data_IF_621422804428
#
_entry.id   IF_621422804428
#
_cell.length_a   1.000
_cell.length_b   1.000
_cell.length_c   1.000
_cell.angle_alpha   90.00
_cell.angle_beta   90.00
_cell.angle_gamma   90.00
#
_symmetry.space_group_name_H-M   'P 1'
#
loop_
_entity.id
_entity.type
_entity.pdbx_description
1 polymer ?
#
# COMPACT_ATOMS: atom_id res chain seq x y z
N UNK A 1 1.79 15.91 8.40
CA UNK A 1 1.23 14.33 8.38
C UNK A 1 0.37 13.83 7.22
N UNK A 2 0.33 13.32 6.32
CA UNK A 2 -0.69 12.89 5.36
C UNK A 2 -1.11 11.35 5.85
N UNK A 3 -2.67 11.77 5.52
CA UNK A 3 -3.19 10.25 6.08
C UNK A 3 -4.37 9.73 4.96
N UNK A 4 -3.87 8.20 4.79
CA UNK A 4 -4.85 8.25 3.52
C UNK A 4 -5.85 6.53 4.27
N UNK A 5 -6.43 6.08 3.63
CA UNK A 5 -7.20 5.23 4.08
C UNK A 5 -6.66 3.63 2.99
N UNK A 6 -6.70 2.08 3.82
CA UNK A 6 -6.59 1.47 2.57
C UNK A 6 -7.20 0.04 3.57
N UNK A 7 -7.15 -1.19 2.80
CA UNK A 7 -8.02 -2.65 3.53
C UNK A 7 -9.37 -2.85 2.94
N UNK A 8 -9.86 -1.63 2.67
CA UNK A 8 -11.38 -1.09 1.40
C UNK A 8 -11.02 -1.79 0.16
N UNK A 9 -12.33 -3.28 0.05
CA UNK A 9 -12.11 -3.86 -1.38
C UNK A 9 -11.32 -5.36 -1.23
N UNK A 10 -10.59 -5.56 0.47
CA UNK A 10 -9.98 -6.95 0.36
C UNK A 10 -10.99 -7.78 0.90
N UNK A 11 -10.89 -8.96 0.54
CA UNK A 11 -11.57 -10.13 1.25
C UNK A 11 -12.82 -10.61 0.45
N UNK A 12 -13.27 -10.95 -0.89
CA UNK A 12 -14.44 -11.39 -1.29
C UNK A 12 -15.49 -10.42 -1.39
N UNK A 13 -16.17 -10.20 -0.21
CA UNK A 13 -17.10 -9.49 -0.21
C UNK A 13 -17.17 -8.34 -1.16
N UNK A 14 -18.49 -8.76 -2.54
CA UNK A 14 -18.72 -7.73 -3.19
C UNK A 14 -19.53 -6.45 -2.50
N UNK A 15 -19.23 -5.20 -2.56
CA UNK A 15 -20.32 -4.77 -2.68
C UNK A 15 -20.40 -3.72 -3.82
N UNK A 16 -21.66 -3.16 -3.91
CA UNK A 16 -22.03 -3.00 -5.76
C UNK A 16 -20.59 -1.66 -5.43
N UNK A 17 -20.79 -1.51 -7.26
CA UNK A 17 -19.52 -0.79 -7.61
C UNK A 17 -20.04 0.97 -7.10
N UNK A 18 -21.49 1.32 -7.25
CA UNK A 18 -21.41 2.69 -6.50
C UNK A 18 -21.39 2.58 -5.36
N UNK A 19 -21.39 1.27 -4.31
CA UNK A 19 -21.26 1.79 -2.94
C UNK A 19 -19.67 1.64 -2.71
N UNK A 20 -18.86 1.15 -3.22
CA UNK A 20 -17.14 1.46 -3.34
C UNK A 20 -16.48 2.97 -4.30
N UNK A 21 -17.34 3.65 -5.13
CA UNK A 21 -17.29 4.69 -5.06
C UNK A 21 -17.77 6.08 -3.96
N UNK A 22 -19.33 5.40 -3.77
CA UNK A 22 -19.40 6.50 -2.57
C UNK A 22 -18.85 6.36 -1.10
N UNK A 23 -18.05 5.28 -0.89
CA UNK A 23 -16.66 5.30 0.15
C UNK A 23 -15.93 6.38 -0.15
N UNK A 24 -15.18 6.05 -1.71
CA UNK A 24 -13.76 6.63 -1.89
C UNK A 24 -14.63 8.72 -2.19
N UNK A 25 -15.65 9.00 -2.43
CA UNK A 25 -16.46 10.17 -2.02
C UNK A 25 -16.58 10.47 -0.53
N UNK A 26 -16.75 9.60 0.10
CA UNK A 26 -16.71 9.74 1.57
C UNK A 26 -15.40 10.21 2.09
N UNK A 27 -14.32 9.59 1.72
CA UNK A 27 -13.07 10.09 2.19
C UNK A 27 -11.99 11.05 2.06
N UNK A 28 -12.64 11.38 0.78
CA UNK A 28 -12.40 12.91 0.30
C UNK A 28 -13.00 14.04 0.95
N UNK A 29 -14.48 13.44 0.62
CA UNK A 29 -15.01 14.58 1.99
C UNK A 29 -15.03 15.24 3.49
N UNK A 30 -13.95 13.28 4.02
CA UNK A 30 -14.06 13.64 5.57
C UNK A 30 -12.59 14.37 5.67
N UNK A 31 -11.81 14.99 4.31
CA UNK A 31 -10.26 15.14 4.69
C UNK A 31 -9.56 14.24 4.37
N UNK A 32 -9.33 13.00 4.89
CA UNK A 32 -8.27 12.09 4.01
C UNK A 32 -7.81 12.15 2.84
N UNK A 33 -6.39 12.09 2.21
CA UNK A 33 -5.62 12.92 1.48
C UNK A 33 -5.96 11.58 0.07
N UNK A 34 -5.74 10.41 0.25
CA UNK A 34 -6.38 9.64 -0.70
C UNK A 34 -6.16 8.32 -0.05
N UNK A 35 -6.63 7.14 -0.66
CA UNK A 35 -6.84 5.81 -0.78
C UNK A 35 -6.67 4.63 -1.40
N UNK A 36 -5.67 3.73 -1.00
CA UNK A 36 -5.11 2.60 -1.19
C UNK A 36 -5.65 1.25 -1.75
N UNK A 37 -5.59 0.07 -3.02
CA UNK A 37 -6.03 -0.50 -3.27
C UNK A 37 -5.51 -1.66 -3.64
N UNK A 38 -5.20 -2.90 -3.29
CA UNK A 38 -4.39 -4.33 -3.27
C UNK A 38 -4.77 -4.70 -4.81
N UNK A 39 -3.74 -5.33 -5.45
CA UNK A 39 -3.92 -5.86 -6.82
C UNK A 39 -3.92 -7.60 -6.47
N UNK A 40 -5.02 -8.11 -7.05
CA UNK A 40 -4.62 -9.77 -6.67
C UNK A 40 -5.47 -10.12 -7.86
N UNK A 41 -4.61 -11.18 -8.66
CA UNK A 41 -5.44 -12.51 -9.89
C UNK A 41 -5.64 -13.55 -9.34
N UNK A 42 -6.94 -14.33 -10.27
CA UNK A 42 -7.15 -15.29 -10.07
C UNK A 42 -7.33 -16.38 -8.42
N UNK A 43 -7.82 -15.73 -7.52
CA UNK A 43 -8.13 -15.69 -6.03
C UNK A 43 -9.43 -16.75 -6.26
N UNK A 44 -9.37 -17.64 -5.10
CA UNK A 44 -10.38 -18.11 -4.75
C UNK A 44 -11.32 -18.47 -3.36
N UNK A 45 -12.07 -17.07 -3.62
CA UNK A 45 -13.25 -16.76 -4.27
C UNK A 45 -12.40 -15.25 -5.00
N UNK A 46 -12.96 -15.31 -6.15
CA UNK A 46 -12.44 -14.09 -7.06
C UNK A 46 -12.74 -13.15 -6.50
N UNK A 47 -11.73 -12.05 -6.52
CA UNK A 47 -11.88 -10.66 -6.34
C UNK A 47 -12.55 -9.89 -7.16
N UNK A 48 -13.31 -8.72 -6.29
CA UNK A 48 -14.35 -7.82 -7.45
C UNK A 48 -13.77 -6.79 -8.03
N UNK A 49 -12.23 -6.21 -7.84
CA UNK A 49 -11.69 -5.09 -8.24
C UNK A 49 -9.88 -6.33 -8.39
N UNK A 50 -9.76 -7.08 -9.36
CA UNK A 50 -8.41 -7.48 -9.55
C UNK A 50 -7.41 -6.35 -9.84
N UNK A 51 -7.97 -5.44 -10.99
CA UNK A 51 -7.35 -4.39 -11.26
C UNK A 51 -7.30 -3.01 -10.87
N UNK A 52 -6.32 -2.70 -10.04
CA UNK A 52 -6.43 -1.44 -9.21
C UNK A 52 -6.46 0.03 -10.32
N UNK A 53 -5.47 0.02 -11.12
CA UNK A 53 -5.67 1.39 -12.19
C UNK A 53 -6.85 1.16 -12.95
N UNK A 54 -7.75 0.09 -13.25
CA UNK A 54 -8.86 -0.15 -13.55
C UNK A 54 -10.16 1.22 -12.96
N UNK A 55 -9.95 0.47 -11.32
CA UNK A 55 -10.92 0.91 -10.37
C UNK A 55 -10.25 2.48 -9.77
N UNK A 56 -9.17 2.78 -10.28
CA UNK A 56 -8.28 3.70 -9.69
C UNK A 56 -8.92 4.81 -10.85
N UNK A 57 -8.93 4.91 -12.19
CA UNK A 57 -10.03 5.74 -13.43
C UNK A 57 -11.39 6.04 -13.10
N UNK A 58 -11.55 5.05 -12.51
CA UNK A 58 -13.00 5.13 -12.33
C UNK A 58 -13.29 6.27 -11.19
N UNK A 59 -12.42 6.11 -9.67
CA UNK A 59 -12.56 6.74 -8.40
C UNK A 59 -11.68 8.25 -8.99
N UNK A 60 -11.10 8.43 -10.19
CA UNK A 60 -10.69 9.86 -9.99
C UNK A 60 -11.42 10.30 -11.05
N UNK A 61 -11.94 9.80 -11.75
CA UNK A 61 -13.29 10.52 -12.24
C UNK A 61 -14.45 10.79 -11.69
N UNK A 62 -14.37 10.63 -10.24
CA UNK A 62 -15.38 10.85 -9.24
C UNK A 62 -14.92 11.61 -8.25
N UNK A 63 -13.56 12.18 -8.12
CA UNK A 63 -13.22 12.61 -7.21
C UNK A 63 -12.51 13.74 -7.58
N UNK A 64 -12.43 15.25 -7.03
CA UNK A 64 -11.60 15.83 -7.10
C UNK A 64 -10.43 16.16 -6.75
N UNK A 65 -9.70 15.89 -5.65
CA UNK A 65 -8.88 16.43 -4.62
C UNK A 65 -7.93 14.78 -4.20
N UNK A 66 -9.03 13.76 -3.81
CA UNK A 66 -8.76 12.43 -3.69
C UNK A 66 -7.43 12.00 -4.27
N UNK A 67 -6.37 11.69 -3.75
CA UNK A 67 -5.24 10.56 -3.96
C UNK A 67 -6.26 9.31 -4.12
N UNK A 68 -5.76 8.27 -5.50
CA UNK A 68 -5.64 7.18 -5.10
C UNK A 68 -4.14 6.38 -5.61
N UNK A 69 -4.09 5.38 -4.20
CA UNK A 69 -2.90 4.70 -4.52
C UNK A 69 -3.12 3.02 -4.68
N UNK A 70 -1.91 2.49 -5.32
CA UNK A 70 -1.88 1.10 -5.47
C UNK A 70 -0.96 0.44 -4.76
N UNK A 71 -1.36 -0.64 -3.86
CA UNK A 71 -0.57 -1.49 -2.74
C UNK A 71 -0.58 -2.96 -3.12
N UNK A 72 -0.27 -3.18 -4.03
CA UNK A 72 0.97 -2.71 -5.27
C UNK A 72 -0.13 -2.88 -6.82
N UNK A 73 0.42 -2.51 -7.23
CA UNK A 73 1.31 -3.20 -8.47
C UNK A 73 1.96 -3.89 -8.83
N UNK A 74 1.69 -5.75 -9.19
CA UNK A 74 2.54 -6.28 -9.25
C UNK A 74 3.00 -6.21 -10.77
N UNK A 75 4.52 -5.50 -10.77
CA UNK A 75 4.97 -5.07 -12.11
C UNK A 75 5.62 -6.10 -12.89
N UNK A 76 5.89 -7.60 -12.64
CA UNK A 76 6.27 -8.66 -12.87
C UNK A 76 5.12 -9.51 -14.07
N UNK A 77 3.96 -8.64 -13.85
CA UNK A 77 2.54 -9.19 -14.69
C UNK A 77 2.40 -8.71 -15.70
N UNK A 78 3.09 -7.32 -16.10
CA UNK A 78 2.52 -6.50 -17.02
C UNK A 78 3.86 -6.30 -18.09
N UNK A 79 3.82 -5.97 -19.36
CA UNK A 79 4.58 -5.52 -19.91
C UNK A 79 5.08 -3.88 -20.03
N UNK A 80 5.92 -3.81 -19.55
CA UNK A 80 6.43 -2.34 -19.06
C UNK A 80 5.95 -1.45 -19.61
N UNK A 81 6.19 -1.06 -21.17
CA UNK A 81 5.95 -0.35 -22.08
C UNK A 81 3.66 -0.08 -22.13
N UNK A 82 3.36 -1.13 -21.52
CA UNK A 82 2.11 -0.87 -21.83
C UNK A 82 1.21 -0.16 -20.26
N UNK A 83 2.31 -0.65 -19.41
CA UNK A 83 2.24 -0.23 -17.56
C UNK A 83 2.55 1.04 -17.80
N UNK A 84 3.25 1.53 -18.41
CA UNK A 84 4.17 2.88 -18.42
C UNK A 84 2.97 4.00 -18.80
N UNK A 85 2.37 3.64 -20.30
CA UNK A 85 1.52 4.29 -21.21
C UNK A 85 0.42 4.18 -19.80
N UNK A 86 -0.21 2.74 -19.78
CA UNK A 86 -1.56 3.37 -18.14
C UNK A 86 -1.52 4.27 -17.62
N UNK A 87 -0.15 4.03 -16.58
CA UNK A 87 0.25 4.83 -15.48
C UNK A 87 0.00 6.38 -15.96
N UNK A 88 1.08 6.19 -16.76
CA UNK A 88 1.12 7.75 -17.66
C UNK A 88 0.06 8.61 -18.03
N UNK A 89 -1.32 7.74 -18.81
CA UNK A 89 -2.28 8.11 -19.08
C UNK A 89 -3.31 8.33 -17.19
N UNK A 90 -3.13 7.72 -16.18
CA UNK A 90 -3.71 7.80 -15.21
C UNK A 90 -3.21 9.32 -14.41
N UNK A 91 -2.28 9.68 -14.82
CA UNK A 91 -0.97 10.43 -14.05
C UNK A 91 -1.90 12.03 -14.53
N UNK A 92 -1.47 11.73 -15.60
CA UNK A 92 -2.13 13.19 -16.73
C UNK A 92 -3.48 13.40 -16.88
N UNK A 93 -4.67 11.99 -16.65
CA UNK A 93 -5.79 12.38 -16.90
C UNK A 93 -6.44 13.10 -15.54
N UNK A 94 -5.49 12.59 -14.03
CA UNK A 94 -6.14 12.73 -13.10
C UNK A 94 -5.79 14.45 -12.17
N UNK A 95 -4.64 14.83 -12.92
CA UNK A 95 -3.84 15.69 -12.72
C UNK A 95 -3.01 15.43 -11.41
N UNK A 96 -2.13 14.53 -11.80
CA UNK A 96 -1.27 14.10 -10.76
C UNK A 96 -1.60 13.12 -9.20
N UNK A 97 -2.72 12.76 -9.51
CA UNK A 97 -3.26 11.98 -8.08
C UNK A 97 -3.35 10.79 -8.01
N UNK A 98 -2.80 9.98 -8.42
CA UNK A 98 -2.24 8.59 -8.67
C UNK A 98 -1.24 8.36 -7.73
N UNK A 99 -0.68 8.01 -7.19
CA UNK A 99 0.38 7.14 -6.05
C UNK A 99 0.63 5.84 -6.54
N UNK A 100 1.72 5.96 -7.51
CA UNK A 100 2.14 4.45 -7.81
C UNK A 100 2.67 3.11 -6.57
N UNK A 101 2.29 2.37 -5.98
CA UNK A 101 2.79 1.54 -5.09
C UNK A 101 3.16 0.14 -5.80
N UNK A 102 4.46 -0.11 -6.29
CA UNK A 102 5.05 -1.24 -6.98
C UNK A 102 5.75 -2.27 -6.41
N UNK A 103 5.96 -3.37 -6.17
CA UNK A 103 6.91 -4.25 -6.02
C UNK A 103 6.52 -6.19 -7.05
N UNK A 104 7.26 -7.00 -6.17
CA UNK A 104 7.73 -8.09 -6.92
C UNK A 104 5.92 -8.94 -7.19
N UNK A 105 5.35 -8.87 -5.77
CA UNK A 105 4.07 -10.21 -5.79
C UNK A 105 4.19 -10.97 -6.45
N UNK A 106 4.57 -12.52 -5.69
CA UNK A 106 4.07 -13.34 -6.26
C UNK A 106 3.49 -14.87 -5.39
N UNK A 107 2.39 -14.12 -5.71
CA UNK A 107 1.50 -15.85 -5.68
C UNK A 107 1.92 -16.53 -6.42
N UNK A 108 2.32 -18.02 -6.22
CA UNK A 108 2.82 -18.79 -6.94
C UNK A 108 1.83 -19.36 -8.19
N UNK A 109 0.86 -19.80 -7.48
CA UNK A 109 -0.72 -20.06 -8.58
C UNK A 109 -0.69 -18.46 -9.84
N UNK A 110 -0.64 -17.57 -8.99
CA UNK A 110 -0.71 -16.42 -10.57
C UNK A 110 0.43 -16.54 -11.87
N UNK A 111 1.79 -16.83 -11.01
CA UNK A 111 2.96 -17.29 -12.00
C UNK A 111 2.56 -17.94 -12.79
N UNK A 112 2.03 -19.05 -12.35
CA UNK A 112 2.06 -20.51 -13.12
C UNK A 112 1.32 -20.19 -13.89
N UNK A 113 -0.56 -19.64 -13.65
CA UNK A 113 -1.36 -19.50 -14.40
C UNK A 113 -1.16 -18.24 -15.86
N UNK A 114 0.31 -17.42 -15.65
CA UNK A 114 0.45 -16.79 -16.26
C UNK A 114 1.71 -17.37 -17.45
N UNK A 115 2.02 -18.27 -16.93
CA UNK A 115 3.49 -18.89 -17.45
C UNK A 115 4.98 -18.13 -17.23
N UNK A 116 4.97 -17.38 -15.91
CA UNK A 116 5.86 -17.02 -15.32
C UNK A 116 6.80 -17.16 -14.63
N UNK A 117 8.40 -17.31 -14.87
CA UNK A 117 9.05 -18.27 -13.79
C UNK A 117 9.49 -17.40 -12.69
N UNK A 118 9.01 -17.78 -11.63
CA UNK A 118 9.15 -17.38 -10.24
C UNK A 118 10.72 -16.37 -9.92
N UNK A 119 11.42 -17.12 -10.44
CA UNK A 119 13.27 -17.17 -10.44
C UNK A 119 13.06 -15.67 -11.38
N UNK A 120 12.69 -14.93 -12.53
CA UNK A 120 12.69 -14.51 -13.45
C UNK A 120 12.10 -12.68 -12.66
N UNK A 121 10.80 -12.75 -11.77
CA UNK A 121 10.35 -11.68 -11.14
C UNK A 121 11.32 -10.75 -10.27
N UNK A 122 12.16 -10.72 -10.04
CA UNK A 122 12.89 -10.06 -9.59
C UNK A 122 13.87 -8.95 -10.94
N UNK A 123 14.39 -9.29 -11.75
CA UNK A 123 14.73 -8.86 -13.03
C UNK A 123 13.63 -8.24 -13.59
N UNK A 124 12.36 -8.85 -13.86
CA UNK A 124 11.51 -8.37 -14.64
C UNK A 124 10.92 -6.86 -13.24
N UNK A 125 10.86 -7.02 -12.00
CA UNK A 125 10.45 -6.18 -11.33
C UNK A 125 11.40 -4.51 -11.16
N UNK A 126 12.55 -5.29 -11.32
CA UNK A 126 13.89 -4.06 -11.41
C UNK A 126 13.81 -3.30 -12.53
N UNK A 127 13.69 -4.31 -14.04
CA UNK A 127 13.85 -3.33 -15.24
C UNK A 127 12.93 -3.01 -15.79
N UNK A 128 11.14 -3.37 -15.31
CA UNK A 128 9.80 -2.95 -15.30
C UNK A 128 10.03 -1.28 -14.81
N UNK A 129 10.68 -1.11 -13.67
CA UNK A 129 10.70 0.11 -13.22
C UNK A 129 11.24 1.41 -13.63
N UNK A 130 12.75 0.23 -13.99
CA UNK A 130 13.40 1.25 -14.81
C UNK A 130 13.20 2.05 -16.06
N UNK A 131 12.30 0.82 -17.06
CA UNK A 131 11.50 1.20 -18.08
C UNK A 131 10.63 2.25 -18.24
N UNK A 132 9.77 2.00 -17.38
CA UNK A 132 8.28 3.04 -16.97
C UNK A 132 9.18 4.40 -16.42
N UNK A 133 9.99 4.74 -15.69
CA UNK A 133 10.70 5.70 -15.24
C UNK A 133 10.89 6.62 -16.59
N UNK A 134 11.75 5.63 -17.25
CA UNK A 134 12.54 6.40 -18.38
C UNK A 134 11.37 6.67 -19.68
N UNK A 135 10.71 5.74 -19.89
CA UNK A 135 9.66 6.21 -20.71
C UNK A 135 8.91 7.36 -20.51
N UNK A 136 8.54 7.69 -18.97
CA UNK A 136 7.81 9.22 -18.67
C UNK A 136 8.58 9.78 -18.87
N UNK A 137 10.20 10.26 -19.32
CA UNK A 137 11.11 11.54 -19.17
C UNK A 137 11.06 11.77 -20.72
N UNK A 138 11.89 10.34 -21.22
CA UNK A 138 12.57 10.37 -22.38
C UNK A 138 12.39 9.33 -23.74
N UNK A 139 11.15 8.66 -23.25
CA UNK A 139 11.33 7.81 -24.48
C UNK A 139 11.56 6.19 -23.29
N UNK A 140 11.58 5.22 -24.02
CA UNK A 140 11.89 3.75 -23.32
C UNK A 140 11.82 3.03 -24.45
N UNK A 141 13.30 2.30 -23.96
CA UNK A 141 13.86 1.11 -24.67
C UNK A 141 14.14 0.40 -24.52
N UNK A 142 14.17 -1.04 -24.44
CA UNK A 142 14.30 -2.62 -23.97
C UNK A 142 16.15 -2.56 -24.70
N UNK A 143 17.15 -2.91 -23.97
CA UNK A 143 17.65 -3.16 -24.32
C UNK A 143 18.11 -4.93 -24.70
N UNK A 144 19.24 -5.20 -25.36
CA UNK A 144 19.30 -7.00 -25.49
C UNK A 144 19.63 -7.46 -24.31
N UNK A 145 19.02 -8.46 -23.65
CA UNK A 145 19.85 -9.43 -22.51
C UNK A 145 19.02 -8.58 -20.93
N UNK A 146 18.06 -7.67 -21.39
CA UNK A 146 16.90 -7.31 -20.39
C UNK A 146 16.24 -8.57 -20.24
N UNK A 147 15.01 -8.51 -19.11
CA UNK A 147 14.46 -9.73 -19.14
C UNK A 147 13.09 -9.31 -20.01
N UNK A 148 12.75 -8.68 -21.27
CA UNK A 148 12.29 -8.35 -21.63
C UNK A 148 12.06 -8.73 -23.23
N UNK A 149 11.86 -8.69 -24.31
CA UNK A 149 12.17 -8.87 -25.62
C UNK A 149 12.64 -7.44 -25.95
N UNK A 150 14.03 -7.33 -26.59
CA UNK A 150 14.52 -5.74 -27.37
C UNK A 150 13.48 -4.97 -28.23
N UNK A 151 12.93 -3.81 -27.20
CA UNK A 151 12.50 -3.13 -28.57
C UNK A 151 12.73 -1.66 -28.02
N UNK A 152 12.11 -1.00 -29.12
CA UNK A 152 12.63 0.58 -29.18
C UNK A 152 11.14 0.94 -29.28
N UNK A 153 10.35 1.70 -28.84
CA UNK A 153 9.18 2.34 -29.42
C UNK A 153 8.45 3.71 -28.58
N UNK A 154 7.60 4.40 -29.32
CA UNK A 154 7.27 5.66 -28.77
C UNK A 154 6.50 5.10 -27.40
N UNK A 155 6.36 5.80 -26.25
CA UNK A 155 5.69 5.35 -25.07
C UNK A 155 4.95 7.02 -25.04
N UNK A 156 3.96 6.63 -24.60
CA UNK A 156 3.44 8.42 -23.93
C UNK A 156 2.18 7.96 -23.23
N UNK A 157 1.44 9.14 -22.42
CA UNK A 157 1.79 10.50 -22.81
C UNK A 157 3.50 10.83 -22.01
N UNK A 158 3.80 11.61 -22.26
CA UNK A 158 5.54 11.78 -21.69
C UNK A 158 5.22 12.86 -20.17
N UNK A 159 5.50 12.89 -19.49
CA UNK A 159 5.45 13.24 -17.79
C UNK A 159 6.46 14.76 -17.93
N UNK A 160 6.78 15.66 -18.96
CA UNK A 160 7.65 16.57 -18.18
C UNK A 160 7.24 17.31 -17.37
N UNK A 161 7.75 17.41 -15.78
CA UNK A 161 7.79 18.44 -14.95
C UNK A 161 7.20 17.68 -13.76
N UNK A 162 6.23 17.06 -13.50
CA UNK A 162 5.62 15.99 -12.68
C UNK A 162 5.31 14.33 -12.40
N UNK A 163 6.55 13.84 -11.91
CA UNK A 163 6.80 12.54 -12.12
C UNK A 163 5.75 11.88 -11.25
N UNK A 164 5.44 10.99 -11.47
CA UNK A 164 4.46 9.65 -11.35
C UNK A 164 5.17 9.46 -9.61
N UNK A 165 4.47 9.67 -8.64
CA UNK A 165 5.29 9.05 -7.61
C UNK A 165 4.98 7.80 -6.98
N UNK A 166 6.05 6.84 -7.07
CA UNK A 166 6.41 5.47 -6.94
C UNK A 166 6.67 5.08 -5.49
N UNK A 167 6.17 4.52 -4.90
CA UNK A 167 6.57 3.59 -3.95
C UNK A 167 6.93 2.36 -3.97
N UNK A 168 8.17 2.18 -3.06
CA UNK A 168 8.69 0.09 -3.38
C UNK A 168 7.95 -0.94 -2.04
N UNK A 169 7.25 -1.75 -2.13
CA UNK A 169 6.88 -2.63 -1.57
C UNK A 169 7.79 -3.68 -1.58
N UNK A 170 8.41 -4.23 -0.43
CA UNK A 170 9.17 -5.91 0.43
C UNK A 170 9.84 -5.41 1.08
N UNK A 171 10.43 -6.86 1.37
CA UNK A 171 10.62 -6.62 3.17
C UNK A 171 12.28 -7.20 3.10
N UNK A 172 12.52 -8.36 1.65
CA UNK A 172 13.93 -8.79 1.59
C UNK A 172 14.66 -7.33 1.23
N UNK A 173 16.23 -8.05 1.67
CA UNK A 173 17.49 -6.94 1.71
C UNK A 173 17.30 -6.54 0.04
N UNK A 174 17.05 -7.43 -1.14
CA UNK A 174 17.26 -7.19 -2.29
C UNK A 174 16.59 -5.94 -2.79
N UNK A 175 15.25 -5.95 -2.18
CA UNK A 175 13.98 -5.08 -2.81
C UNK A 175 14.13 -3.42 -1.75
N UNK A 176 14.48 -3.86 -0.79
CA UNK A 176 15.03 -2.62 -0.08
C UNK A 176 15.95 -2.09 -0.76
N UNK A 177 17.38 -2.29 -0.85
CA UNK A 177 18.28 -2.18 -1.41
C UNK A 177 17.95 -1.36 -2.40
N UNK A 178 17.21 -2.28 -3.73
CA UNK A 178 17.02 -1.39 -4.90
C UNK A 178 15.68 0.09 -4.82
N UNK A 179 14.85 -0.05 -3.82
CA UNK A 179 14.50 1.40 -3.19
C UNK A 179 15.80 2.24 -3.14
N UNK A 180 16.62 2.24 -1.73
CA UNK A 180 17.60 2.69 -1.56
C UNK A 180 18.23 3.49 -3.15
N UNK A 181 18.83 2.14 -3.86
CA UNK A 181 19.99 2.76 -5.42
C UNK A 181 18.93 3.56 -6.00
N UNK A 182 17.76 3.30 -6.15
CA UNK A 182 17.18 4.22 -6.98
C UNK A 182 15.91 5.30 -6.45
N UNK A 183 16.27 5.27 -5.02
CA UNK A 183 15.73 6.93 -4.34
C UNK A 183 14.62 6.74 -4.21
N UNK A 184 14.15 5.49 -4.05
CA UNK A 184 12.31 5.58 -4.02
C UNK A 184 11.87 5.34 -2.86
N UNK A 185 10.89 5.95 -2.02
CA UNK A 185 10.13 5.99 -0.80
C UNK A 185 9.83 4.38 -0.80
N UNK A 186 9.80 3.80 0.33
CA UNK A 186 8.81 2.72 0.72
C UNK A 186 7.76 2.85 1.17
N UNK A 187 6.93 1.19 0.74
CA UNK A 187 5.45 1.32 0.66
C UNK A 187 5.69 -0.17 1.79
N UNK A 188 5.70 0.75 3.62
CA UNK A 188 5.35 -0.45 4.66
C UNK A 188 4.17 -0.71 4.79
N UNK A 189 3.99 -1.97 4.79
CA UNK A 189 2.55 -2.74 5.01
C UNK A 189 2.49 -3.15 6.64
N UNK A 190 1.81 -4.06 7.52
CA UNK A 190 1.16 -3.96 8.10
C UNK A 190 2.10 -5.29 8.87
N UNK A 191 2.45 -6.02 8.03
CA UNK A 191 3.08 -7.50 8.65
C UNK A 191 4.28 -7.88 7.39
N UNK A 192 5.42 -8.27 7.79
CA UNK A 192 5.87 -7.92 9.14
C UNK A 192 5.83 -6.44 9.47
N UNK A 193 6.38 -6.29 11.09
CA UNK A 193 6.08 -4.82 11.39
C UNK A 193 7.32 -4.18 11.10
N UNK A 194 7.06 -2.72 10.65
CA UNK A 194 8.01 -1.89 9.81
C UNK A 194 9.68 -2.18 10.88
N UNK A 195 9.99 -2.35 12.18
CA UNK A 195 11.28 -2.17 13.35
C UNK A 195 11.89 -3.05 12.56
N UNK A 196 11.91 -3.99 11.44
CA UNK A 196 12.98 -4.79 11.20
C UNK A 196 13.39 -4.48 9.89
N UNK A 197 12.44 -3.70 9.00
CA UNK A 197 12.46 -3.47 7.45
C UNK A 197 13.18 -2.44 7.64
N UNK A 198 12.69 -1.52 8.58
CA UNK A 198 13.76 -0.23 8.89
C UNK A 198 15.28 -0.19 8.97
N UNK A 199 15.31 -1.12 10.41
CA UNK A 199 16.54 -1.65 10.84
C UNK A 199 17.40 -2.18 9.42
N UNK A 200 17.14 -3.10 8.35
CA UNK A 200 17.68 -3.25 7.21
C UNK A 200 17.96 -2.27 6.32
N UNK A 201 16.76 -1.41 5.92
CA UNK A 201 17.02 -0.48 5.17
C UNK A 201 18.19 0.45 5.69
N UNK A 202 18.36 0.95 6.79
CA UNK A 202 19.06 1.89 7.69
C UNK A 202 20.57 1.55 7.25
N UNK A 203 20.83 0.13 7.76
CA UNK A 203 22.43 -0.99 7.24
C UNK A 203 22.54 -0.83 6.00
N UNK A 204 21.48 -0.67 4.59
CA UNK A 204 22.09 -0.83 3.37
C UNK A 204 22.29 0.64 3.45
N UNK A 205 21.41 1.54 3.67
CA UNK A 205 22.49 3.32 3.12
C UNK A 205 23.40 3.73 4.54
N UNK A 206 24.00 3.08 5.19
CA UNK A 206 24.92 3.30 5.72
C UNK A 206 26.33 2.74 4.58
N UNK A 207 25.74 1.06 4.45
CA UNK A 207 27.21 0.50 3.30
C UNK A 207 26.92 1.19 1.89
N UNK A 208 25.97 1.34 1.35
CA UNK A 208 26.03 1.82 0.09
C UNK A 208 25.85 3.19 -0.29
N UNK A 209 25.86 4.21 0.57
CA UNK A 209 26.07 5.37 0.57
C UNK A 209 24.60 6.46 0.12
N UNK A 210 23.37 5.84 0.30
CA UNK A 210 22.69 6.52 -0.16
C UNK A 210 21.76 7.44 0.70
N UNK A 211 21.22 8.45 0.08
CA UNK A 211 19.94 9.37 0.67
C UNK A 211 18.70 8.56 1.35
N UNK A 212 18.40 8.70 2.73
CA UNK A 212 17.02 8.37 3.00
C UNK A 212 16.00 9.22 2.86
N UNK A 213 14.97 8.21 2.23
CA UNK A 213 14.13 8.87 1.86
C UNK A 213 12.86 8.22 2.76
N UNK A 214 12.60 7.64 3.84
CA UNK A 214 11.58 7.62 5.00
C UNK A 214 10.45 8.96 5.14
N UNK A 215 10.68 10.05 4.58
CA UNK A 215 10.32 11.23 5.10
C UNK A 215 8.75 11.43 4.11
N UNK A 216 8.73 10.76 2.84
CA UNK A 216 8.12 10.62 1.79
C UNK A 216 7.71 8.97 1.28
N UNK A 217 7.93 8.04 2.41
CA UNK A 217 7.56 6.37 2.63
C UNK A 217 6.03 7.07 3.34
N UNK A 218 5.40 5.45 3.18
CA UNK A 218 4.16 5.50 3.94
C UNK A 218 3.96 4.03 4.84
N UNK A 219 3.71 4.10 6.25
CA UNK A 219 3.00 3.01 6.71
C UNK A 219 1.75 2.40 7.32
N UNK A 220 1.45 0.90 6.93
CA UNK A 220 0.03 1.26 7.42
C UNK A 220 -0.42 0.75 9.28
N UNK A 221 -1.56 1.22 9.42
CA UNK A 221 -1.77 0.73 10.87
C UNK A 221 -3.28 0.31 10.87
N UNK A 222 -3.26 -0.54 11.78
CA UNK A 222 -5.09 -0.84 12.13
C UNK A 222 -5.55 0.22 13.15
N UNK A 223 -6.48 0.28 13.44
CA UNK A 223 -7.19 1.91 13.97
C UNK A 223 -8.64 0.76 14.86
N UNK A 224 -8.37 1.20 16.07
CA UNK A 224 -9.20 0.71 17.02
C UNK A 224 -9.74 1.89 17.59
N UNK A 225 -10.69 3.10 17.42
CA UNK A 225 -10.78 3.71 17.88
C UNK A 225 -12.44 4.23 18.70
N UNK A 226 -12.29 4.97 19.92
CA UNK A 226 -13.60 4.98 20.88
C UNK A 226 -13.64 6.25 21.36
N UNK A 227 -14.26 6.87 21.87
CA UNK A 227 -14.89 7.67 22.76
C UNK A 227 -13.62 7.79 24.12
N UNK A 228 -13.52 6.55 24.57
CA UNK A 228 -12.41 6.44 25.67
C UNK A 228 -11.43 5.42 25.20
N UNK A 229 -10.48 5.12 25.65
CA UNK A 229 -9.50 4.36 25.92
C UNK A 229 -9.92 2.54 25.99
N UNK A 230 -10.27 2.95 26.83
CA UNK A 230 -11.35 1.40 27.50
C UNK A 230 -12.02 0.96 26.88
N UNK A 231 -13.23 1.63 25.83
CA UNK A 231 -14.05 1.04 24.76
C UNK A 231 -13.12 0.46 24.06
N UNK A 232 -11.98 1.32 23.03
CA UNK A 232 -10.99 1.10 21.57
C UNK A 232 -10.27 0.12 22.15
N UNK A 233 -9.87 -0.16 24.12
CA UNK A 233 -9.35 -1.45 24.06
C UNK A 233 -10.26 -2.87 23.54
N UNK A 234 -11.31 -2.61 24.34
CA UNK A 234 -12.18 -3.77 24.03
C UNK A 234 -12.11 -4.22 22.48
N UNK A 235 -11.80 -2.90 21.40
CA UNK A 235 -12.18 -3.41 19.92
C UNK A 235 -10.96 -4.04 19.54
N UNK A 236 -9.82 -3.81 20.25
CA UNK A 236 -8.31 -4.28 20.19
C UNK A 236 -8.70 -5.90 20.63
N UNK A 237 -9.19 -6.15 21.66
CA UNK A 237 -9.29 -7.76 22.04
C UNK A 237 -10.25 -8.30 21.23
N UNK A 238 -10.75 -7.89 20.75
CA UNK A 238 -11.76 -8.62 19.35
C UNK A 238 -11.06 -8.50 17.72
N UNK A 239 -10.31 -7.95 17.84
CA UNK A 239 -10.05 -7.63 16.78
C UNK A 239 -8.35 -8.62 16.20
N UNK A 240 -7.53 -8.50 17.67
CA UNK A 240 -6.16 -9.06 17.79
C UNK A 240 -6.31 -10.99 17.32
N UNK A 241 -7.34 -11.39 18.52
CA UNK A 241 -7.42 -12.44 18.28
C UNK A 241 -8.07 -13.00 16.92
N UNK A 242 -8.80 -12.45 16.16
CA UNK A 242 -9.21 -12.84 14.42
C UNK A 242 -8.13 -12.00 13.36
N UNK A 243 -7.27 -11.43 13.30
CA UNK A 243 -6.07 -10.99 13.01
C UNK A 243 -5.39 -12.54 13.12
N UNK A 244 -4.97 -12.64 14.23
CA UNK A 244 -3.83 -14.07 14.60
C UNK A 244 -4.30 -15.17 13.73
N UNK A 245 -5.42 -15.54 13.81
CA UNK A 245 -6.37 -17.06 13.23
C UNK A 245 -6.27 -16.61 11.41
N UNK A 246 -6.20 -15.67 11.43
CA UNK A 246 -6.11 -15.56 9.75
C UNK A 246 -4.47 -15.26 9.14
N UNK A 247 -3.76 -15.08 10.63
CA UNK A 247 -2.42 -15.41 10.06
C UNK A 247 -2.31 -16.60 9.56
N UNK A 248 -2.65 -17.33 11.20
CA UNK A 248 -2.42 -18.70 11.33
C UNK A 248 -2.68 -19.48 9.42
N UNK A 249 -4.25 -19.22 9.21
CA UNK A 249 -4.98 -19.95 8.48
C UNK A 249 -4.11 -19.55 6.86
N UNK A 250 -3.59 -18.08 6.75
CA UNK A 250 -2.77 -17.94 5.38
C UNK A 250 -1.43 -18.86 5.72
N UNK A 251 -0.81 -18.71 6.52
CA UNK A 251 0.10 -19.52 6.54
C UNK A 251 -0.18 -21.20 6.63
N UNK A 252 -1.06 -21.57 6.75
CA UNK A 252 -1.61 -22.72 6.22
C UNK A 252 -1.65 -23.49 5.12
N UNK A 253 -2.45 -22.36 4.48
CA UNK A 253 -2.87 -22.29 2.85
C UNK A 253 -1.74 -22.17 2.06
N UNK A 254 -0.69 -21.20 2.79
CA UNK A 254 0.54 -21.42 1.86
C UNK A 254 1.68 -22.50 2.17
N UNK A 255 1.36 -23.56 3.24
CA UNK A 255 2.45 -24.55 3.47
C UNK A 255 3.29 -24.03 3.89
N UNK A 256 3.08 -23.30 4.98
CA UNK A 256 4.00 -22.58 6.07
C UNK A 256 4.02 -23.21 7.67
N UNK A 257 5.19 -22.92 8.32
CA UNK A 257 5.45 -23.44 9.56
C UNK A 257 4.38 -22.48 10.58
N UNK A 258 3.47 -22.66 11.30
CA UNK A 258 2.80 -21.64 11.90
C UNK A 258 3.84 -21.70 13.75
N UNK A 259 4.41 -22.37 13.98
CA UNK A 259 4.93 -22.53 14.99
C UNK A 259 5.63 -21.20 15.62
N UNK A 260 6.05 -20.44 14.73
CA UNK A 260 6.55 -19.33 15.03
C UNK A 260 5.47 -18.08 15.06
N UNK A 261 4.24 -18.33 14.86
CA UNK A 261 3.59 -17.56 14.72
C UNK A 261 2.66 -17.37 16.13
N UNK A 262 3.27 -16.16 16.53
CA UNK A 262 2.35 -16.35 18.33
C UNK A 262 1.53 -15.13 18.20
N UNK A 263 0.49 -15.21 19.32
CA UNK A 263 -0.59 -14.00 19.60
C UNK A 263 0.07 -13.24 20.20
N UNK A 264 0.07 -11.75 19.78
CA UNK A 264 0.56 -11.24 20.57
C UNK A 264 -0.33 -10.70 21.70
N UNK A 265 0.53 -9.75 22.59
CA UNK A 265 -0.41 -9.30 23.68
C UNK A 265 -0.85 -7.77 22.92
N UNK A 266 -1.44 -7.17 24.21
CA UNK A 266 -1.74 -5.84 23.95
C UNK A 266 -1.05 -4.69 23.37
N UNK A 267 0.04 -4.76 24.16
CA UNK A 267 1.22 -3.87 23.74
C UNK A 267 1.78 -3.86 22.77
N UNK A 268 2.36 -5.03 22.14
CA UNK A 268 2.61 -5.59 21.55
C UNK A 268 2.21 -5.25 20.24
N UNK A 269 0.63 -5.85 19.88
CA UNK A 269 -0.01 -5.58 19.22
C UNK A 269 -0.09 -4.34 18.68
N UNK A 270 0.09 -2.87 19.81
CA UNK A 270 -0.34 -1.59 19.37
C UNK A 270 1.03 -0.89 18.95
N UNK A 271 2.41 -1.29 20.02
CA UNK A 271 3.84 -1.08 19.65
C UNK A 271 4.23 -0.99 17.71
N UNK A 272 3.47 -2.52 17.38
CA UNK A 272 3.83 -3.18 16.05
C UNK A 272 2.98 -2.34 15.22
N UNK A 273 1.78 -2.91 15.18
CA UNK A 273 0.40 -3.16 14.24
C UNK A 273 -0.72 -2.30 14.09
N UNK A 274 -1.18 -1.26 15.41
CA UNK A 274 -2.44 -1.07 15.86
C UNK A 274 -2.27 0.78 16.34
N UNK A 275 -3.13 1.66 15.65
CA UNK A 275 -3.13 2.72 16.45
C UNK A 275 -4.54 2.52 17.34
N UNK A 276 -4.86 2.58 18.98
CA UNK A 276 -6.12 2.34 19.31
C UNK A 276 -5.98 3.09 20.77
N UNK A 277 -6.71 3.86 20.94
CA UNK A 277 -7.58 4.57 22.03
C UNK A 277 -8.48 5.69 21.75
N UNK A 278 -8.82 6.43 22.84
CA UNK A 278 -9.16 7.77 22.20
C UNK A 278 -8.92 8.52 21.68
N UNK A 279 -9.72 9.65 20.95
CA UNK A 279 -8.64 10.69 19.53
C UNK A 279 -7.49 11.09 19.92
N UNK A 280 -7.24 11.73 21.19
CA UNK A 280 -6.01 12.14 21.93
C UNK A 280 -5.10 11.01 21.88
N UNK A 281 -5.28 9.48 22.72
CA UNK A 281 -4.09 8.59 22.60
C UNK A 281 -4.04 8.22 21.17
N UNK A 282 -4.95 8.61 19.79
CA UNK A 282 -4.92 8.21 18.65
C UNK A 282 -3.43 9.37 18.10
N UNK A 283 -3.79 10.59 18.49
CA UNK A 283 -2.93 11.76 17.75
C UNK A 283 -1.90 11.52 18.46
N UNK A 284 -1.50 11.54 19.67
CA UNK A 284 -0.49 11.35 20.77
C UNK A 284 0.56 9.90 19.66
N UNK A 285 -0.04 8.93 19.25
CA UNK A 285 0.67 7.89 18.66
C UNK A 285 0.87 7.96 17.38
N UNK A 286 0.08 8.49 16.69
CA UNK A 286 0.46 8.84 15.60
C UNK A 286 2.01 9.64 15.08
N UNK A 287 1.49 10.98 15.77
CA UNK A 287 2.95 12.01 16.09
C UNK A 287 3.82 11.28 16.44
N UNK A 288 4.49 10.33 17.72
CA UNK A 288 5.13 9.35 18.58
C UNK A 288 5.75 8.35 17.38
N UNK A 289 4.82 7.65 16.59
CA UNK A 289 5.01 6.91 15.46
C UNK A 289 5.62 7.87 14.24
N UNK A 290 5.58 8.91 13.86
CA UNK A 290 6.17 9.56 12.80
C UNK A 290 7.28 10.27 13.30
N UNK A 291 7.89 10.54 14.59
CA UNK A 291 8.71 10.58 15.34
C UNK A 291 9.88 9.58 15.49
N UNK A 292 9.39 8.76 15.55
CA UNK A 292 10.38 7.33 15.67
C UNK A 292 11.17 6.73 14.42
N UNK A 293 9.88 6.61 13.67
CA UNK A 293 10.12 6.14 12.23
C UNK A 293 10.64 7.15 10.99
N UNK A 294 10.63 8.38 11.42
CA UNK A 294 10.76 9.98 10.37
C UNK A 294 9.83 9.86 9.53
N UNK A 295 8.72 8.74 9.38
CA UNK A 295 7.93 8.66 8.11
C UNK A 295 6.83 9.64 8.69
N UNK A 296 6.11 10.75 7.52
CA UNK A 296 4.95 11.53 7.95
C UNK A 296 3.66 11.17 7.21
N UNK A 297 4.09 10.33 6.28
CA UNK A 297 2.68 9.70 5.54
C UNK A 297 2.19 8.49 6.22
N UNK A 298 0.39 8.55 7.06
CA UNK A 298 0.11 6.69 7.14
C UNK A 298 -1.11 6.70 6.54
N UNK A 299 -1.06 5.16 5.95
CA UNK A 299 -2.59 3.91 5.81
C UNK A 299 -3.18 3.57 6.90
N UNK A 300 -4.42 3.98 7.25
CA UNK A 300 -5.23 3.60 8.26
C UNK A 300 -5.86 2.49 7.50
N UNK A 301 -6.41 1.37 8.48
CA UNK A 301 -7.22 0.24 8.69
C UNK A 301 -7.92 0.16 9.61
N UNK A 302 -9.61 0.57 9.02
CA UNK A 302 -10.46 0.45 10.36
C UNK A 302 -10.63 -1.13 10.10
N UNK A 303 -11.27 -1.28 8.86
CA UNK A 303 -12.31 -2.71 8.45
C UNK A 303 -11.38 -3.83 9.03
N UNK A 304 -10.39 -3.48 9.65
CA UNK A 304 -9.20 -5.01 9.95
C UNK A 304 -9.13 -5.88 8.41
N UNK A 305 -8.74 -5.75 7.52
CA UNK A 305 -8.99 -6.33 5.96
C UNK A 305 -9.81 -7.38 6.00
N UNK A 306 -10.83 -6.71 6.08
CA UNK A 306 -12.68 -7.44 5.80
C UNK A 306 -12.84 -8.02 7.39
N UNK A 307 -11.97 -7.67 8.39
CA UNK A 307 -12.69 -8.64 9.63
C UNK A 307 -13.69 -7.91 10.61
N UNK A 308 -13.65 -6.38 10.16
CA UNK A 308 -14.53 -5.73 11.12
C UNK A 308 -15.96 -5.45 10.55
N UNK A 309 -16.78 -5.30 10.33
CA UNK A 309 -18.08 -5.18 9.77
C UNK A 309 -18.08 -3.83 9.25
N UNK A 310 -18.61 -3.82 7.80
CA UNK A 310 -18.11 -2.29 6.95
C UNK A 310 -19.30 -0.85 7.79
N UNK A 311 -20.63 -0.97 8.95
CA UNK A 311 -21.14 -0.65 8.75
C UNK A 311 -20.33 0.15 10.02
N UNK A 312 -19.77 -0.61 11.06
CA UNK A 312 -19.10 -0.31 12.10
C UNK A 312 -17.54 -0.01 11.93
N UNK A 313 -16.71 -0.35 10.95
CA UNK A 313 -15.59 0.51 10.70
C UNK A 313 -15.70 1.80 9.81
N UNK A 314 -16.68 2.53 8.94
CA UNK A 314 -17.18 3.29 8.67
C UNK A 314 -17.89 4.26 9.30
N UNK A 315 -17.65 3.53 10.15
CA UNK A 315 -18.32 4.60 11.52
C UNK A 315 -17.20 5.13 12.27
N UNK A 316 -16.40 4.10 12.43
CA UNK A 316 -14.73 4.62 13.13
C UNK A 316 -13.95 5.45 12.44
N UNK A 317 -13.72 5.38 11.16
CA UNK A 317 -13.75 6.22 10.15
C UNK A 317 -13.97 7.60 10.16
N UNK A 318 -15.44 7.57 9.74
CA UNK A 318 -16.34 8.58 10.24
C UNK A 318 -15.53 9.44 12.05
N UNK A 319 -15.79 8.96 13.12
CA UNK A 319 -15.30 9.50 13.98
C UNK A 319 -13.91 10.03 14.39
N UNK A 320 -13.08 9.12 13.58
CA UNK A 320 -11.49 9.43 13.23
C UNK A 320 -11.59 10.83 12.67
N UNK A 321 -11.86 10.59 11.51
CA UNK A 321 -12.43 11.80 10.18
C UNK A 321 -12.40 13.40 11.22
N UNK A 322 -13.78 13.30 12.41
CA UNK A 322 -14.25 14.31 12.78
C UNK A 322 -12.80 14.81 13.66
N UNK A 323 -12.57 13.74 14.38
CA UNK A 323 -12.28 14.19 16.13
C UNK A 323 -10.87 14.27 15.82
N UNK A 324 -9.71 13.67 14.97
CA UNK A 324 -8.70 13.38 15.03
C UNK A 324 -7.91 13.94 14.31
N UNK A 325 -8.48 14.32 12.60
CA UNK A 325 -7.71 14.84 11.70
C UNK A 325 -7.37 16.48 11.92
N UNK A 326 -8.35 16.77 12.65
CA UNK A 326 -8.16 18.54 12.77
C UNK A 326 -7.29 18.79 14.16
N UNK A 327 -6.76 17.72 14.82
CA UNK A 327 -6.01 17.71 15.84
C UNK A 327 -4.51 17.55 14.79
N UNK A 328 -4.20 17.11 13.92
CA UNK A 328 -3.04 16.38 13.43
C UNK A 328 -3.18 17.87 12.47
N UNK A 329 -3.67 19.02 12.05
CA UNK A 329 -3.69 20.06 11.37
C UNK A 329 -4.01 21.28 11.72
N UNK A 330 -3.26 21.40 12.75
CA UNK A 330 -3.91 22.89 12.92
C UNK A 330 -4.05 23.91 12.29
N UNK A 331 -4.84 24.77 11.55
CA UNK A 331 -5.36 25.45 10.99
C UNK A 331 -3.81 26.42 10.61
#
# INVERSE_FOLDING_TARGET
>A
MRLDITGFARGGRAQSHASMLRLCEDVERRGFDGIWFNEFHFQNPPQAYPSTLILASAILARTQRLRVGTSIVVTPLYHPFLLAEEVAQLHWQSGGRIDLGIGRGTHPATLAALGIAAESTRARFEDSYRIMRDAWTSGARIEEGACWPASEVSVGPLLPGEMVPVYVAGTSRDTLGFAAREGLPLLLSLDPPEVGQLATYQAILEEEGHACRLRASQLSRYVCIAPTKVQAMGKLDELVPRLFERRVASAKAAGRSTDQIVMPDRQTAMARQVIAGSPDDCVAQLKALAAVTGIDAMRLVFNGNGIVDMAAALADMEFFGREVLPALRPA
#
